data_IF_372006709845
#
_entry.id   IF_372006709845
#
_cell.length_a   1.000
_cell.length_b   1.000
_cell.length_c   1.000
_cell.angle_alpha   90.00
_cell.angle_beta   90.00
_cell.angle_gamma   90.00
#
_symmetry.space_group_name_H-M   'P 1'
#
loop_
_entity.id
_entity.type
_entity.pdbx_description
1 polymer ?
#
# COMPACT_ATOMS: atom_id res chain seq x y z
N UNK A 1 -9.96 7.56 5.81
CA UNK A 1 -9.44 7.03 6.67
C UNK A 1 -10.71 5.95 7.28
N UNK A 2 -10.37 4.83 6.70
CA UNK A 2 -11.13 3.48 7.11
C UNK A 2 -11.31 2.80 8.72
N UNK A 3 -10.27 3.34 8.96
CA UNK A 3 -10.41 2.98 10.81
C UNK A 3 -9.44 4.14 11.39
N UNK A 4 -10.10 4.92 11.94
CA UNK A 4 -9.89 6.48 12.64
C UNK A 4 -8.87 5.53 14.00
N UNK A 5 -9.49 5.11 14.79
CA UNK A 5 -8.76 4.59 16.23
C UNK A 5 -7.72 3.84 15.78
N UNK A 6 -7.38 2.95 15.02
CA UNK A 6 -5.96 2.43 14.00
C UNK A 6 -4.93 4.03 13.66
N UNK A 7 -5.80 4.43 13.20
CA UNK A 7 -4.82 5.63 12.89
C UNK A 7 -4.20 6.41 14.12
N UNK A 8 -5.23 6.87 14.65
CA UNK A 8 -5.07 7.51 16.14
C UNK A 8 -3.75 6.49 16.81
N UNK A 9 -3.79 5.10 17.18
CA UNK A 9 -3.16 4.01 17.95
C UNK A 9 -1.99 4.46 17.34
N UNK A 10 -1.60 4.25 15.93
CA UNK A 10 -0.12 4.21 15.18
C UNK A 10 0.53 5.51 15.29
N UNK A 11 -0.04 6.47 14.76
CA UNK A 11 0.62 8.09 14.15
C UNK A 11 0.32 8.93 15.81
N UNK A 12 -0.43 8.88 16.73
CA UNK A 12 -0.37 9.43 18.15
C UNK A 12 -0.06 8.76 18.91
N UNK A 13 0.10 7.36 19.43
CA UNK A 13 0.89 6.79 20.24
C UNK A 13 1.97 5.75 19.96
N UNK A 14 1.87 6.03 18.56
CA UNK A 14 3.02 5.58 17.83
C UNK A 14 3.15 3.89 18.09
N UNK A 15 2.28 3.26 18.15
CA UNK A 15 2.23 1.91 18.26
C UNK A 15 2.00 1.55 16.97
N UNK A 16 2.88 -0.16 16.65
CA UNK A 16 2.44 -0.25 15.14
C UNK A 16 3.08 -1.94 15.11
N UNK A 17 2.11 -2.36 14.44
CA UNK A 17 2.25 -4.00 14.84
C UNK A 17 3.81 -4.34 13.43
N UNK A 18 4.18 -6.00 14.39
CA UNK A 18 5.18 -5.82 12.96
C UNK A 18 5.06 -6.27 11.88
N UNK A 19 3.70 -6.02 10.84
CA UNK A 19 2.88 -6.68 10.25
C UNK A 19 2.63 -7.48 9.77
N UNK A 20 2.15 -8.37 8.83
CA UNK A 20 1.65 -9.24 8.81
C UNK A 20 1.69 -10.33 7.58
N UNK A 21 1.39 -11.63 7.43
CA UNK A 21 1.82 -12.30 5.80
C UNK A 21 1.41 -11.91 4.54
N UNK A 22 0.48 -10.46 4.94
CA UNK A 22 0.19 -10.05 3.48
C UNK A 22 0.75 -8.92 2.95
N UNK A 23 1.31 -8.37 4.67
CA UNK A 23 2.59 -7.19 3.71
C UNK A 23 3.79 -7.86 3.55
N UNK A 24 3.88 -8.76 3.93
CA UNK A 24 5.38 -9.36 4.00
C UNK A 24 5.46 -10.51 2.19
N UNK A 25 4.42 -10.63 2.14
CA UNK A 25 3.71 -11.58 0.68
C UNK A 25 3.73 -10.00 -0.44
N UNK A 26 3.39 -8.92 0.00
CA UNK A 26 3.12 -7.61 -0.99
C UNK A 26 4.93 -7.13 -1.16
N UNK A 27 5.74 -6.87 -0.34
CA UNK A 27 6.80 -6.63 0.07
C UNK A 27 7.54 -7.71 -0.92
N UNK A 28 7.51 -9.09 -0.55
CA UNK A 28 8.27 -10.26 -1.47
C UNK A 28 7.86 -9.70 -2.90
N UNK A 29 6.74 -9.52 -3.45
CA UNK A 29 6.63 -9.57 -4.75
C UNK A 29 7.75 -8.59 -5.38
N UNK A 30 7.59 -7.40 -4.65
CA UNK A 30 8.32 -6.19 -5.27
C UNK A 30 9.60 -6.78 -5.15
N UNK A 31 10.53 -7.33 -3.92
CA UNK A 31 11.61 -7.90 -3.64
C UNK A 31 12.05 -8.30 -5.20
N UNK A 32 11.20 -9.53 -5.17
CA UNK A 32 11.75 -10.50 -6.31
C UNK A 32 11.40 -9.75 -7.71
N UNK A 33 10.75 -8.70 -8.09
CA UNK A 33 10.42 -8.00 -9.60
C UNK A 33 11.95 -7.24 -9.15
N UNK A 34 12.47 -6.42 -8.31
CA UNK A 34 13.08 -5.92 -8.22
C UNK A 34 15.08 -6.73 -8.60
N UNK A 35 14.64 -7.52 -8.13
CA UNK A 35 15.95 -8.54 -8.04
C UNK A 35 15.72 -9.01 -9.77
N UNK A 36 15.06 -9.78 -10.13
CA UNK A 36 14.84 -9.65 -11.60
C UNK A 36 14.88 -8.51 -12.73
N UNK A 37 14.98 -7.17 -12.53
CA UNK A 37 14.65 -5.89 -13.15
C UNK A 37 15.96 -5.64 -13.06
N UNK A 38 17.15 -5.75 -11.58
CA UNK A 38 17.95 -5.07 -11.39
C UNK A 38 19.83 -5.72 -11.60
N UNK A 39 19.26 -7.53 -12.13
CA UNK A 39 19.89 -8.14 -12.49
C UNK A 39 19.81 -8.56 -13.90
N UNK A 40 20.89 -8.45 -15.22
CA UNK A 40 20.65 -8.87 -16.30
C UNK A 40 20.50 -9.95 -16.79
N UNK A 41 21.36 -10.67 -15.81
CA UNK A 41 20.76 -12.74 -16.07
C UNK A 41 20.43 -13.18 -15.07
N UNK A 42 19.48 -12.72 -14.52
CA UNK A 42 18.73 -13.09 -13.33
C UNK A 42 17.41 -14.08 -14.02
N UNK A 43 17.47 -15.35 -13.84
CA UNK A 43 15.77 -16.30 -14.30
C UNK A 43 15.20 -15.84 -12.80
N UNK A 44 13.77 -16.22 -13.89
CA UNK A 44 12.80 -16.09 -12.46
C UNK A 44 12.87 -16.93 -11.53
N UNK A 45 13.66 -18.02 -11.59
CA UNK A 45 13.77 -18.83 -10.27
C UNK A 45 14.65 -18.50 -9.22
N UNK A 46 15.86 -17.21 -9.54
CA UNK A 46 16.35 -16.48 -8.92
C UNK A 46 15.81 -15.25 -7.77
N UNK A 47 14.80 -14.65 -9.33
CA UNK A 47 13.83 -13.49 -8.37
C UNK A 47 12.69 -14.71 -7.29
N UNK A 48 12.48 -15.63 -7.46
CA UNK A 48 11.71 -16.34 -6.63
C UNK A 48 12.27 -16.71 -5.16
N UNK A 49 13.32 -17.22 -5.63
CA UNK A 49 14.39 -17.63 -4.47
C UNK A 49 14.28 -15.97 -3.59
N UNK A 50 15.01 -14.91 -4.04
CA UNK A 50 14.82 -14.00 -3.73
C UNK A 50 14.03 -13.17 -2.51
N UNK A 51 12.71 -13.45 -3.57
CA UNK A 51 11.38 -13.20 -2.86
C UNK A 51 11.21 -14.34 -1.39
N UNK A 52 11.34 -15.42 -1.65
CA UNK A 52 11.20 -16.42 -0.71
C UNK A 52 12.02 -16.10 0.58
N UNK A 53 13.20 -15.84 0.61
CA UNK A 53 14.63 -15.10 1.69
C UNK A 53 13.54 -14.13 2.17
N UNK A 54 13.30 -13.08 1.55
CA UNK A 54 12.79 -11.49 1.75
C UNK A 54 11.29 -12.23 2.96
N UNK A 55 10.48 -13.09 2.46
CA UNK A 55 8.84 -13.40 2.90
C UNK A 55 9.40 -13.84 4.17
N UNK A 56 10.52 -14.88 4.38
CA UNK A 56 11.06 -16.14 5.19
C UNK A 56 11.97 -15.32 6.87
N UNK A 57 12.48 -14.26 6.20
CA UNK A 57 12.98 -13.01 7.30
C UNK A 57 11.83 -12.43 7.57
N UNK A 58 10.92 -12.03 7.29
CA UNK A 58 9.94 -10.96 7.72
C UNK A 58 8.56 -11.53 8.55
N UNK A 59 8.74 -12.92 7.57
CA UNK A 59 7.72 -14.10 8.95
C UNK A 59 8.41 -14.92 9.97
N UNK A 60 9.58 -14.56 10.46
CA UNK A 60 10.65 -14.87 11.31
C UNK A 60 9.74 -16.32 12.66
N UNK A 61 8.96 -14.99 13.14
CA UNK A 61 7.93 -15.01 14.34
C UNK A 61 6.96 -15.56 14.10
N UNK A 62 6.45 -15.68 13.43
CA UNK A 62 5.21 -16.23 13.34
C UNK A 62 5.30 -17.87 12.36
N UNK A 63 6.53 -18.49 12.52
CA UNK A 63 6.57 -19.69 12.07
C UNK A 63 5.80 -20.80 12.72
N UNK A 64 4.81 -21.55 12.21
CA UNK A 64 4.22 -22.45 12.55
C UNK A 64 2.59 -21.98 12.39
N UNK A 65 2.38 -20.88 11.76
CA UNK A 65 0.98 -20.41 11.39
C UNK A 65 0.59 -20.98 9.87
N UNK A 66 -0.16 -21.37 9.82
CA UNK A 66 -0.78 -22.36 8.91
C UNK A 66 -0.85 -21.09 7.57
N UNK A 67 -1.29 -20.48 7.94
CA UNK A 67 -1.46 -18.71 6.63
C UNK A 67 -0.08 -18.62 6.18
N UNK A 68 1.22 -18.29 7.02
CA UNK A 68 2.45 -18.04 6.70
C UNK A 68 2.88 -19.12 5.67
N UNK A 69 2.72 -20.65 5.96
CA UNK A 69 3.07 -21.17 4.89
C UNK A 69 2.36 -21.61 3.76
N UNK A 70 0.59 -20.91 3.31
CA UNK A 70 -0.03 -21.19 2.63
C UNK A 70 0.61 -19.61 1.86
N UNK A 71 0.74 -18.83 2.18
CA UNK A 71 1.41 -17.04 1.99
C UNK A 71 2.95 -17.95 0.90
N UNK A 72 3.69 -18.20 1.85
CA UNK A 72 5.14 -19.02 1.13
C UNK A 72 4.86 -19.74 -0.02
N UNK A 73 3.72 -20.32 -0.02
CA UNK A 73 3.76 -21.64 -0.79
C UNK A 73 3.55 -20.85 -2.66
N UNK A 74 2.32 -19.68 -1.95
CA UNK A 74 2.14 -18.82 -3.63
C UNK A 74 2.92 -17.50 -3.80
N UNK A 75 4.18 -17.33 -3.30
CA UNK A 75 4.99 -16.91 -3.58
C UNK A 75 5.46 -16.63 -5.50
N UNK A 76 6.11 -17.87 -5.45
CA UNK A 76 6.42 -18.32 -6.83
C UNK A 76 5.47 -17.90 -7.68
N UNK A 77 3.74 -18.35 -7.60
CA UNK A 77 2.84 -17.55 -8.40
C UNK A 77 2.39 -16.10 -8.45
N UNK A 78 2.85 -15.26 -7.62
CA UNK A 78 2.95 -13.92 -7.35
C UNK A 78 4.25 -13.31 -8.25
N UNK A 79 5.30 -13.93 -7.80
CA UNK A 79 6.38 -13.43 -8.62
C UNK A 79 6.37 -12.81 -10.16
N UNK A 80 5.77 -14.83 -10.55
CA UNK A 80 5.81 -15.09 -12.03
C UNK A 80 5.08 -13.93 -12.46
N UNK A 81 3.67 -13.87 -12.03
CA UNK A 81 2.78 -12.96 -12.83
C UNK A 81 2.73 -11.51 -12.41
N UNK A 82 3.80 -11.27 -11.46
CA UNK A 82 4.19 -9.50 -11.14
C UNK A 82 5.49 -9.31 -12.80
N UNK A 83 6.19 -9.90 -12.87
CA UNK A 83 7.11 -10.28 -13.47
C UNK A 83 6.57 -10.02 -15.16
N UNK A 84 5.39 -11.22 -15.77
CA UNK A 84 4.96 -10.92 -16.70
C UNK A 84 3.75 -9.89 -17.15
N UNK A 85 2.88 -9.19 -15.56
CA UNK A 85 2.58 -8.22 -15.48
C UNK A 85 3.20 -6.64 -16.29
N UNK A 86 4.18 -6.43 -15.34
CA UNK A 86 5.35 -5.32 -15.75
C UNK A 86 6.08 -5.33 -17.12
N UNK A 87 6.46 -6.46 -17.30
CA UNK A 87 7.24 -7.20 -18.25
C UNK A 87 6.87 -5.63 -19.74
N UNK A 88 5.94 -5.47 -20.28
CA UNK A 88 5.31 -4.38 -21.48
C UNK A 88 6.00 -3.23 -21.01
N UNK A 89 6.21 -2.74 -19.82
CA UNK A 89 6.30 -1.37 -19.01
C UNK A 89 8.04 -1.01 -19.32
N UNK A 90 8.65 -2.46 -19.62
CA UNK A 90 10.37 -1.89 -19.42
C UNK A 90 11.06 -1.87 -17.92
N UNK A 91 12.31 -1.26 -18.12
CA UNK A 91 12.71 -1.00 -16.82
C UNK A 91 12.37 0.27 -16.26
N UNK A 92 11.71 0.09 -14.92
CA UNK A 92 11.43 1.50 -14.18
C UNK A 92 12.21 2.30 -13.51
N UNK A 93 12.27 3.89 -14.19
CA UNK A 93 13.01 4.91 -13.84
C UNK A 93 13.42 5.24 -12.53
N UNK A 94 12.59 5.02 -11.71
CA UNK A 94 12.62 5.04 -9.90
C UNK A 94 11.07 3.95 -9.37
N UNK A 95 11.42 3.84 -8.85
CA UNK A 95 10.94 3.11 -7.32
C UNK A 95 11.09 3.49 -5.97
N UNK A 96 9.50 3.11 -5.29
CA UNK A 96 9.48 3.91 -4.03
C UNK A 96 10.01 5.41 -3.95
N UNK A 97 9.05 6.27 -4.80
CA UNK A 97 9.81 7.55 -4.38
C UNK A 97 8.94 8.21 -3.50
N UNK A 98 9.60 8.99 -3.02
CA UNK A 98 9.00 9.63 -1.86
C UNK A 98 8.36 11.04 -2.77
N UNK A 99 6.56 11.02 -2.78
CA UNK A 99 6.19 12.00 -2.93
C UNK A 99 5.20 13.18 -2.11
N UNK A 100 5.32 14.71 -2.48
CA UNK A 100 5.09 15.67 -1.31
C UNK A 100 4.05 15.92 -2.00
N UNK A 101 2.76 16.43 -1.97
CA UNK A 101 1.66 17.69 -1.93
C UNK A 101 1.47 18.30 -0.74
N UNK A 102 1.18 19.68 -1.07
CA UNK A 102 0.58 20.68 -0.46
C UNK A 102 -0.53 20.91 -0.84
N UNK A 103 -1.23 20.42 -0.31
CA UNK A 103 -2.75 20.51 -0.56
C UNK A 103 -3.51 21.85 -0.48
N UNK A 104 -3.97 22.75 -0.97
CA UNK A 104 -4.58 23.95 -0.45
C UNK A 104 -5.52 24.08 0.32
N UNK A 105 -4.79 24.71 1.34
CA UNK A 105 -6.33 24.86 2.85
C UNK A 105 -5.96 23.49 3.68
N UNK A 106 -4.55 23.29 3.87
CA UNK A 106 -4.54 21.74 4.66
C UNK A 106 -2.79 22.62 4.98
N UNK A 107 -2.90 22.39 6.40
CA UNK A 107 -1.76 22.99 6.98
C UNK A 107 -0.56 21.86 6.81
N UNK A 108 -0.82 20.62 6.90
CA UNK A 108 0.39 19.55 6.49
C UNK A 108 0.31 19.11 5.43
N UNK A 109 1.85 18.50 4.77
CA UNK A 109 1.89 18.48 3.31
C UNK A 109 1.25 17.00 3.69
N UNK A 110 1.12 16.21 2.30
CA UNK A 110 0.68 15.03 2.14
C UNK A 110 1.96 13.94 1.61
N UNK A 111 1.79 13.40 2.41
CA UNK A 111 3.28 12.28 1.99
C UNK A 111 2.56 10.81 1.35
N UNK A 112 3.26 10.35 0.01
CA UNK A 112 2.71 8.78 -0.53
C UNK A 112 4.28 8.64 -0.63
N UNK A 113 4.35 7.22 -1.64
CA UNK A 113 5.20 6.60 -2.30
C UNK A 113 4.43 5.92 -2.95
N UNK A 114 4.92 6.06 -4.19
CA UNK A 114 4.99 5.07 -5.70
C UNK A 114 5.84 4.04 -5.38
N UNK A 115 5.05 2.52 -6.10
CA UNK A 115 6.04 1.61 -5.76
C UNK A 115 6.59 1.31 -7.20
N UNK A 116 6.40 1.70 -8.44
CA UNK A 116 7.17 2.00 -9.31
C UNK A 116 6.83 3.02 -10.53
N UNK A 117 7.80 4.62 -11.25
CA UNK A 117 7.59 5.03 -12.14
C UNK A 117 8.48 4.38 -13.70
N UNK A 118 7.68 4.40 -14.60
CA UNK A 118 7.99 3.69 -15.73
C UNK A 118 8.39 5.19 -16.64
N UNK A 119 9.13 4.90 -17.95
CA UNK A 119 9.03 5.61 -19.06
C UNK A 119 7.65 5.78 -19.20
N UNK A 120 7.35 6.63 -20.35
CA UNK A 120 6.57 6.39 -21.38
C UNK A 120 5.77 5.38 -22.38
N UNK A 121 4.55 5.02 -22.72
CA UNK A 121 4.61 3.62 -23.08
C UNK A 121 3.39 4.43 -24.44
N UNK A 122 3.85 3.41 -25.68
CA UNK A 122 2.78 3.76 -26.97
C UNK A 122 3.00 5.29 -27.51
N UNK A 123 2.12 5.92 -28.01
CA UNK A 123 1.91 7.30 -28.19
C UNK A 123 1.38 8.56 -27.52
N UNK A 124 1.36 7.80 -25.86
CA UNK A 124 1.21 8.10 -24.67
C UNK A 124 2.32 8.93 -24.44
N UNK A 125 3.07 10.49 -23.83
CA UNK A 125 4.01 10.87 -23.60
C UNK A 125 4.17 10.92 -22.20
N UNK A 126 3.25 10.45 -21.50
CA UNK A 126 2.99 10.94 -19.93
C UNK A 126 3.51 9.25 -19.47
N UNK A 127 4.44 9.88 -18.15
CA UNK A 127 5.50 8.58 -17.30
C UNK A 127 4.46 8.11 -17.00
N UNK A 128 4.51 6.49 -16.68
CA UNK A 128 3.78 5.92 -15.44
C UNK A 128 4.15 6.07 -13.97
N UNK A 129 2.94 6.28 -13.07
CA UNK A 129 3.33 5.71 -11.98
C UNK A 129 2.26 4.45 -11.84
N UNK A 130 3.14 3.45 -11.12
CA UNK A 130 2.33 2.17 -10.77
C UNK A 130 2.18 2.12 -9.56
N UNK A 131 1.26 1.48 -8.88
CA UNK A 131 0.96 0.99 -7.63
C UNK A 131 0.64 -0.49 -8.04
N UNK A 132 1.75 -1.19 -7.28
CA UNK A 132 1.46 -3.08 -6.74
C UNK A 132 0.90 -3.54 -5.97
N UNK A 133 -0.26 -4.33 -6.25
CA UNK A 133 -1.35 -4.84 -5.43
C UNK A 133 -1.25 -6.70 -5.48
N UNK A 134 -0.81 -7.17 -4.60
CA UNK A 134 -0.79 -8.38 -4.29
C UNK A 134 -2.06 -9.26 -3.87
N UNK A 135 -2.84 -9.99 -4.25
CA UNK A 135 -4.24 -10.36 -3.54
C UNK A 135 -4.58 -11.48 -4.33
N UNK A 136 -5.49 -12.79 -3.48
CA UNK A 136 -5.71 -13.80 -3.79
C UNK A 136 -6.95 -14.09 -4.66
N UNK A 137 -7.46 -12.73 -4.84
CA UNK A 137 -8.57 -12.41 -5.75
C UNK A 137 -8.53 -11.23 -6.48
N UNK A 138 -8.21 -10.98 -7.65
CA UNK A 138 -8.06 -9.74 -8.64
C UNK A 138 -9.62 -9.34 -8.96
N UNK A 139 -10.15 -8.31 -8.40
CA UNK A 139 -11.38 -7.37 -8.61
C UNK A 139 -11.52 -7.16 -9.75
N UNK A 140 -12.79 -7.02 -10.17
CA UNK A 140 -13.11 -6.81 -11.42
C UNK A 140 -12.51 -5.29 -11.60
N UNK A 141 -12.72 -4.44 -10.91
CA UNK A 141 -12.97 -2.92 -10.74
C UNK A 141 -11.68 -2.82 -9.38
N UNK A 142 -11.42 -1.20 -9.27
CA UNK A 142 -10.47 -0.59 -8.37
C UNK A 142 -10.80 -0.58 -7.30
N UNK A 143 -10.94 -1.03 -5.76
CA UNK A 143 -11.15 -1.19 -5.25
C UNK A 143 -11.43 0.39 -3.94
N UNK A 144 -12.34 0.96 -3.36
CA UNK A 144 -12.75 2.26 -2.84
C UNK A 144 -11.43 2.61 -2.57
N UNK A 145 -11.08 1.72 -1.40
CA UNK A 145 -9.51 2.30 -0.91
C UNK A 145 -8.51 2.23 -1.77
N UNK A 146 -8.18 1.72 -2.86
CA UNK A 146 -6.89 1.68 -3.49
C UNK A 146 -7.46 2.83 -4.68
N UNK A 147 -8.72 3.17 -5.19
CA UNK A 147 -9.26 4.73 -6.01
C UNK A 147 -8.58 5.88 -5.20
N UNK A 148 -9.04 5.75 -3.61
CA UNK A 148 -8.57 6.83 -2.70
C UNK A 148 -6.77 7.04 -2.61
N UNK A 149 -6.18 5.95 -2.95
CA UNK A 149 -4.64 6.14 -2.90
C UNK A 149 -4.64 6.85 -3.87
N UNK A 150 -4.86 5.89 -5.13
CA UNK A 150 -4.13 6.21 -6.45
C UNK A 150 -4.44 7.64 -7.04
N UNK A 151 -5.91 8.35 -6.37
CA UNK A 151 -6.31 9.67 -6.86
C UNK A 151 -5.07 10.64 -5.93
N UNK A 152 -4.49 10.37 -4.96
CA UNK A 152 -3.74 10.96 -4.23
C UNK A 152 -2.35 11.12 -5.15
N UNK A 153 -1.92 10.30 -5.40
CA UNK A 153 -0.81 10.36 -6.44
C UNK A 153 -1.36 10.79 -8.21
N UNK A 154 -2.50 10.84 -8.01
CA UNK A 154 -2.34 11.89 -9.47
C UNK A 154 -2.05 12.87 -9.16
N UNK A 155 -3.06 13.24 -7.73
CA UNK A 155 -2.61 15.26 -7.30
C UNK A 155 -1.16 15.43 -7.40
N UNK A 156 -0.65 14.09 -6.37
CA UNK A 156 1.50 15.05 -6.48
C UNK A 156 2.07 14.58 -7.48
N UNK A 157 1.45 13.77 -8.59
CA UNK A 157 2.07 12.99 -10.25
C UNK A 157 1.04 13.58 -11.00
N UNK A 158 0.69 15.11 -11.73
CA UNK A 158 -0.11 15.27 -12.49
C UNK A 158 0.01 14.89 -14.12
N UNK A 159 1.33 14.84 -14.10
CA UNK A 159 2.11 15.12 -15.95
C UNK A 159 2.22 13.17 -15.58
N UNK A 160 1.65 12.42 -14.76
CA UNK A 160 1.82 11.05 -15.10
C UNK A 160 0.33 10.45 -15.45
N UNK A 161 0.11 9.22 -16.02
CA UNK A 161 -0.77 8.29 -15.89
C UNK A 161 -0.38 7.31 -14.47
N UNK A 162 -1.70 7.30 -14.11
CA UNK A 162 -1.56 6.09 -12.93
C UNK A 162 -2.19 5.06 -12.80
N UNK A 163 -1.38 4.45 -12.40
CA UNK A 163 -1.79 2.95 -13.11
C UNK A 163 -1.90 2.16 -11.58
N UNK A 164 -2.86 1.08 -11.73
CA UNK A 164 -2.69 0.32 -10.33
C UNK A 164 -2.75 -1.44 -10.81
N UNK A 165 -1.53 -1.93 -10.47
CA UNK A 165 -1.42 -3.15 -11.17
C UNK A 165 -1.98 -4.59 -9.82
N UNK A 166 -3.10 -5.25 -10.15
CA UNK A 166 -3.35 -6.30 -9.16
C UNK A 166 -2.95 -7.59 -9.64
N UNK A 167 -2.07 -8.18 -8.84
CA UNK A 167 -1.07 -9.47 -9.20
C UNK A 167 -2.18 -10.65 -8.39
N UNK A 168 -2.58 -11.84 -8.58
CA UNK A 168 -2.71 -12.50 -8.27
C UNK A 168 -2.01 -14.48 -8.56
N UNK A 169 -1.81 -14.80 -8.08
CA UNK A 169 -0.97 -16.67 -8.52
C UNK A 169 -1.16 -17.10 -9.84
N UNK A 170 -2.35 -16.37 -10.37
CA UNK A 170 -2.94 -16.90 -11.73
C UNK A 170 -3.14 -15.53 -12.99
N UNK A 171 -3.32 -14.62 -12.45
CA UNK A 171 -3.69 -13.96 -13.01
C UNK A 171 -3.12 -12.63 -12.54
N UNK A 172 -2.88 -11.32 -13.67
CA UNK A 172 -2.59 -9.82 -13.09
C UNK A 172 -4.33 -9.08 -14.18
N UNK A 173 -4.36 -7.99 -13.22
CA UNK A 173 -5.28 -6.92 -14.35
C UNK A 173 -4.55 -5.68 -13.98
N UNK A 174 -4.25 -4.76 -14.93
CA UNK A 174 -4.11 -3.30 -14.50
C UNK A 174 -5.21 -2.17 -14.70
N UNK A 175 -5.63 -1.46 -14.15
CA UNK A 175 -6.36 -0.62 -14.13
C UNK A 175 -5.90 0.76 -14.17
N UNK A 176 -6.20 2.08 -15.09
CA UNK A 176 -6.05 3.35 -15.02
C UNK A 176 -6.86 4.15 -14.23
N UNK A 177 -6.15 5.14 -13.43
CA UNK A 177 -7.10 6.06 -12.76
C UNK A 177 -7.68 7.40 -14.01
N UNK A 178 -8.83 7.69 -14.21
CA UNK A 178 -8.58 9.11 -14.78
C UNK A 178 -8.76 10.17 -14.31
N UNK A 179 -8.17 11.42 -14.56
CA UNK A 179 -8.19 12.75 -13.89
C UNK A 179 -9.04 13.39 -13.23
N UNK A 180 -10.86 12.98 -13.86
CA UNK A 180 -12.04 13.17 -13.48
C UNK A 180 -12.47 12.08 -11.93
N UNK A 181 -12.08 11.11 -12.06
CA UNK A 181 -11.90 10.69 -10.84
C UNK A 181 -11.48 10.91 -9.97
N UNK A 182 -10.20 11.04 -9.74
CA UNK A 182 -8.84 11.54 -9.22
C UNK A 182 -9.24 13.19 -8.62
N UNK A 183 -9.72 13.80 -9.44
CA UNK A 183 -9.92 15.37 -9.05
C UNK A 183 -11.63 15.31 -7.99
N UNK A 184 -12.50 14.51 -8.67
CA UNK A 184 -13.53 14.26 -7.32
C UNK A 184 -12.96 13.80 -6.19
N UNK A 185 -12.67 12.51 -6.27
CA UNK A 185 -11.97 11.77 -4.91
C UNK A 185 -10.67 12.52 -3.66
N UNK A 186 -10.10 13.76 -4.73
CA UNK A 186 -9.15 14.80 -4.34
C UNK A 186 -9.97 15.54 -3.07
N UNK A 187 -11.31 16.35 -3.54
CA UNK A 187 -11.96 17.18 -2.99
C UNK A 187 -13.03 16.15 -1.60
N UNK A 188 -12.86 15.29 -1.91
CA UNK A 188 -13.67 14.31 -0.82
C UNK A 188 -12.40 14.15 0.71
N UNK A 189 -11.49 14.09 -0.33
CA UNK A 189 -10.00 13.99 1.06
C UNK A 189 -9.70 15.42 1.84
N UNK A 190 -10.18 16.66 1.18
CA UNK A 190 -9.83 17.97 1.26
C UNK A 190 -10.39 18.31 2.72
N UNK A 191 -11.92 17.41 2.25
CA UNK A 191 -12.81 17.98 3.70
C UNK A 191 -12.88 17.04 4.68
N UNK A 192 -12.23 15.51 4.61
CA UNK A 192 -12.04 14.66 5.24
C UNK A 192 -10.75 15.26 6.33
N UNK A 193 -9.76 15.58 5.57
CA UNK A 193 -8.30 16.45 5.70
C UNK A 193 -8.87 17.58 7.14
N UNK A 194 -9.49 18.72 6.45
CA UNK A 194 -10.32 19.57 7.49
C UNK A 194 -10.45 19.63 8.69
N UNK A 195 -11.62 18.16 8.23
CA UNK A 195 -12.25 17.74 9.75
C UNK A 195 -11.11 17.16 10.44
N UNK A 196 -10.37 16.37 10.30
CA UNK A 196 -9.17 16.05 10.76
C UNK A 196 -8.68 17.47 11.48
N UNK A 197 -8.30 18.29 11.23
CA UNK A 197 -7.11 18.84 11.33
C UNK A 197 -8.01 19.77 13.06
N UNK A 198 -9.21 20.33 12.66
CA UNK A 198 -10.31 20.33 13.21
C UNK A 198 -10.35 19.87 14.20
N UNK A 199 -10.17 18.46 14.41
CA UNK A 199 -10.31 17.63 15.29
C UNK A 199 -8.96 17.83 16.39
N UNK A 200 -7.73 17.89 15.89
CA UNK A 200 -6.42 17.60 16.45
C UNK A 200 -6.54 19.17 17.04
N UNK A 201 -7.15 20.37 16.38
CA UNK A 201 -6.63 21.43 17.14
C UNK A 201 -7.79 21.66 18.35
N UNK A 202 -8.86 20.64 18.38
CA UNK A 202 -9.89 20.62 19.48
C UNK A 202 -9.43 20.29 20.79
N UNK A 203 -8.48 19.41 20.79
CA UNK A 203 -7.74 18.51 21.97
C UNK A 203 -6.57 19.72 22.60
N UNK A 204 -6.39 19.11 23.90
CA UNK A 204 -5.00 19.92 24.27
C UNK A 204 -3.95 19.09 24.27
N UNK A 205 -4.33 17.74 24.20
CA UNK A 205 -2.96 16.60 24.20
C UNK A 205 -3.60 15.51 22.57
N UNK A 206 -3.18 15.71 21.57
CA UNK A 206 -3.21 14.52 20.73
C UNK A 206 -4.10 13.57 21.32
N UNK A 207 -3.40 12.92 22.24
CA UNK A 207 -3.98 11.24 23.07
C UNK A 207 -5.08 11.87 23.34
N UNK A 208 -5.32 12.21 23.42
CA UNK A 208 -7.35 13.01 23.76
C UNK A 208 -8.04 12.55 22.79
N UNK A 209 -7.84 12.38 21.78
CA UNK A 209 -7.96 12.31 20.17
C UNK A 209 -8.51 10.36 20.38
N UNK A 210 -7.79 9.89 21.55
CA UNK A 210 -8.28 8.34 21.22
C UNK A 210 -10.20 8.42 21.98
N UNK A 211 -10.81 9.47 22.67
CA UNK A 211 -12.05 9.64 23.20
C UNK A 211 -12.95 10.01 21.96
N UNK A 212 -12.38 10.12 21.02
CA UNK A 212 -13.56 9.99 19.62
C UNK A 212 -13.76 9.16 18.87
N UNK A 213 -12.67 8.03 19.39
CA UNK A 213 -12.97 6.84 18.27
C UNK A 213 -13.03 5.21 19.11
N UNK A 214 -13.91 4.90 18.60
CA UNK A 214 -14.18 3.31 19.03
C UNK A 214 -13.52 2.56 18.17
N UNK A 215 -12.57 1.27 18.72
CA UNK A 215 -12.20 0.92 18.07
C UNK A 215 -13.37 -0.74 17.37
N UNK A 216 -13.28 -1.11 16.28
CA UNK A 216 -13.44 -2.10 15.69
C UNK A 216 -12.89 -3.17 16.05
N UNK A 217 -12.47 -4.26 16.88
CA UNK A 217 -11.60 -5.25 17.34
C UNK A 217 -11.79 -6.56 16.26
N UNK A 218 -12.61 -6.05 15.45
CA UNK A 218 -13.42 -7.37 14.51
C UNK A 218 -12.57 -7.16 13.25
N UNK A 219 -12.43 -6.09 13.10
CA UNK A 219 -11.69 -5.17 11.57
C UNK A 219 -10.18 -6.20 11.68
N UNK A 220 -9.46 -6.48 10.04
CA UNK A 220 -8.17 -7.05 10.83
C UNK A 220 -7.02 -5.85 10.75
N UNK A 221 -7.11 -4.86 11.04
CA UNK A 221 -6.57 -3.82 11.66
C UNK A 221 -6.08 -4.26 12.93
N UNK A 222 -6.62 -4.83 13.74
CA UNK A 222 -6.35 -5.64 15.00
C UNK A 222 -5.91 -6.79 15.05
N UNK A 223 -5.33 -7.47 13.87
CA UNK A 223 -5.07 -8.97 13.93
C UNK A 223 -3.82 -9.06 15.12
N UNK A 224 -3.05 -7.79 14.94
CA UNK A 224 -1.38 -8.02 15.38
C UNK A 224 -1.72 -7.84 16.83
N UNK A 225 -0.98 -8.94 18.14
CA UNK A 225 -1.48 -9.22 19.22
C UNK A 225 -0.97 -7.83 20.11
N UNK A 226 -0.11 -7.40 19.66
CA UNK A 226 0.79 -6.24 20.28
C UNK A 226 -0.13 -5.00 19.85
N UNK A 227 -0.29 -4.41 18.70
CA UNK A 227 -1.10 -3.67 18.33
C UNK A 227 -2.83 -3.87 18.96
N UNK A 228 -3.32 -5.17 18.92
CA UNK A 228 -4.21 -5.14 19.90
C UNK A 228 -4.39 -5.40 21.43
N UNK A 229 -3.46 -5.81 21.90
CA UNK A 229 -3.16 -4.98 23.47
C UNK A 229 -3.18 -3.73 23.49
N UNK A 230 -2.06 -3.26 23.16
CA UNK A 230 -2.37 -1.90 23.23
C UNK A 230 -3.45 -1.00 23.17
N UNK A 231 -4.13 -1.09 22.25
CA UNK A 231 -5.82 -1.08 22.19
C UNK A 231 -6.54 -0.65 23.06
N UNK A 232 -6.65 -2.20 23.37
CA UNK A 232 -7.40 -2.53 24.53
C UNK A 232 -7.16 -1.67 25.82
N UNK A 233 -5.60 -1.51 25.64
CA UNK A 233 -5.11 -0.75 27.10
C UNK A 233 -5.24 0.70 26.96
N UNK A 234 -5.42 1.15 25.87
CA UNK A 234 -5.96 2.52 25.58
C UNK A 234 -6.93 2.99 25.82
N UNK A 235 -8.35 2.18 25.15
CA UNK A 235 -9.56 2.05 25.55
C UNK A 235 -10.26 1.51 26.50
N UNK A 236 -10.00 1.00 27.11
CA UNK A 236 -10.25 0.62 28.74
C UNK A 236 -11.31 -1.19 28.38
N UNK A 237 -10.78 -1.57 27.36
CA UNK A 237 -11.33 -3.59 26.79
C UNK A 237 -10.73 -4.14 27.79
#
# INVERSE_FOLDING_TARGET
MTQPAAFVLSYVYNVRGSGNHNTARGKAAEVGYEYFMENEFAEVADAVEEAKKYFARKTALLRGDEKVQKERESIEGFITETIKALEPYGMYTSKQTQLWFDMPGIADPWMGYDDYTFPPQGDDPRPICLDLKTTHRVPSDITDNHKRQIALYQMMRPEHRILICYVSTKKSVVFEMTPDEAILLSEQFKVAAQSFERLVAAVNDPKDMAGFFAPDFSSYHWNDPIVRAEAKRIWGY
#
